data_IF_845244919525
#
_entry.id   IF_845244919525
#
_cell.length_a   1.000
_cell.length_b   1.000
_cell.length_c   1.000
_cell.angle_alpha   90.00
_cell.angle_beta   90.00
_cell.angle_gamma   90.00
#
_symmetry.space_group_name_H-M   'P 1'
#
loop_
_entity.id
_entity.type
_entity.pdbx_description
1 polymer ?
#
# COMPACT_ATOMS: atom_id res chain seq x y z
N UNK A 1 -5.34 -4.64 -8.21
CA UNK A 1 -6.99 -4.51 -7.94
C UNK A 1 -7.89 -5.30 -8.07
N UNK A 2 -8.29 -6.14 -7.03
CA UNK A 2 -8.75 -7.08 -6.55
C UNK A 2 -10.25 -6.58 -7.56
N UNK A 3 -10.69 -7.90 -8.37
CA UNK A 3 -12.05 -7.24 -9.44
C UNK A 3 -13.19 -7.51 -8.31
N UNK A 4 -13.34 -8.33 -7.42
CA UNK A 4 -14.42 -8.23 -6.06
C UNK A 4 -15.17 -6.58 -5.27
N UNK A 5 -13.82 -5.63 -5.32
CA UNK A 5 -14.29 -4.59 -5.02
C UNK A 5 -15.93 -4.15 -5.54
N UNK A 6 -16.24 -3.40 -4.76
CA UNK A 6 -17.34 -2.30 -5.25
C UNK A 6 -17.15 -1.42 -6.14
N UNK A 7 -17.67 -0.83 -6.84
CA UNK A 7 -17.40 0.90 -7.86
C UNK A 7 -16.59 1.58 -6.73
N UNK A 8 -17.73 1.48 -5.29
CA UNK A 8 -17.12 3.24 -4.57
C UNK A 8 -16.01 2.27 -3.90
N UNK A 9 -15.30 1.24 -3.37
CA UNK A 9 -14.27 0.83 -2.84
C UNK A 9 -13.43 1.49 -3.93
N UNK A 10 -13.32 0.59 -4.86
CA UNK A 10 -12.26 1.02 -5.88
C UNK A 10 -12.17 2.39 -6.72
N UNK A 11 -13.12 3.31 -6.80
CA UNK A 11 -13.50 4.72 -6.72
C UNK A 11 -12.50 5.84 -5.70
N UNK A 12 -12.54 5.00 -4.44
CA UNK A 12 -11.81 5.91 -3.45
C UNK A 12 -10.69 5.29 -3.15
N UNK A 13 -9.70 4.08 -3.64
CA UNK A 13 -8.84 3.55 -3.46
C UNK A 13 -7.62 3.75 -4.56
N UNK A 14 -8.72 4.57 -5.38
CA UNK A 14 -7.81 5.91 -6.94
C UNK A 14 -7.76 7.05 -6.55
N UNK A 15 -8.65 7.26 -5.76
CA UNK A 15 -8.89 8.87 -4.72
C UNK A 15 -7.71 8.80 -4.36
N UNK A 16 -7.34 8.17 -3.16
CA UNK A 16 -6.22 7.89 -2.44
C UNK A 16 -5.08 7.53 -3.21
N UNK A 17 -5.01 6.99 -3.97
CA UNK A 17 -3.88 6.99 -4.65
C UNK A 17 -3.27 8.01 -5.06
N UNK A 18 -4.38 8.78 -5.73
CA UNK A 18 -4.21 9.69 -6.50
C UNK A 18 -3.78 11.42 -5.95
N UNK A 19 -3.74 10.62 -4.04
CA UNK A 19 -3.42 12.06 -3.55
C UNK A 19 -1.49 11.86 -3.28
N UNK A 20 -1.42 10.69 -3.53
CA UNK A 20 0.62 10.55 -3.62
C UNK A 20 0.65 9.32 -2.24
N UNK A 21 1.74 8.48 -2.40
CA UNK A 21 2.11 7.44 -1.83
C UNK A 21 2.36 7.40 -0.26
N UNK A 22 2.86 9.00 0.42
CA UNK A 22 2.84 9.19 1.51
C UNK A 22 1.93 9.59 2.39
N UNK A 23 0.80 9.76 1.54
CA UNK A 23 -0.38 10.06 2.38
C UNK A 23 -1.24 9.07 2.59
N UNK A 24 -0.86 7.65 1.71
CA UNK A 24 -1.28 6.72 1.48
C UNK A 24 -0.86 6.18 2.30
N UNK A 25 0.73 6.08 2.91
CA UNK A 25 1.43 5.16 4.08
C UNK A 25 0.59 6.49 5.55
N UNK A 26 0.51 7.17 6.09
CA UNK A 26 -0.16 7.87 6.85
C UNK A 26 -1.42 7.33 6.94
N UNK A 27 -2.19 7.30 6.19
CA UNK A 27 -3.68 6.85 6.44
C UNK A 27 -3.60 5.42 6.34
N UNK A 28 -2.61 4.30 6.38
CA UNK A 28 -2.44 2.65 6.69
C UNK A 28 -1.82 2.89 8.13
N UNK A 29 -0.73 3.84 8.81
CA UNK A 29 -0.38 3.98 9.94
C UNK A 29 -1.22 4.18 10.97
N UNK A 30 -2.22 5.25 10.48
CA UNK A 30 -3.43 5.55 10.77
C UNK A 30 -4.35 4.62 11.50
N UNK A 31 -4.39 3.57 10.42
CA UNK A 31 -5.47 2.35 10.56
C UNK A 31 -5.08 1.70 11.25
N UNK A 32 -3.72 1.20 11.26
CA UNK A 32 -3.01 0.01 12.40
C UNK A 32 -3.09 0.45 13.89
N UNK A 33 -3.00 1.94 13.43
CA UNK A 33 -2.90 2.39 15.01
C UNK A 33 -4.54 2.67 15.73
N UNK A 34 -5.13 2.34 15.05
CA UNK A 34 -7.28 2.11 15.51
C UNK A 34 -7.62 3.70 15.80
N UNK A 35 -6.78 4.80 14.96
CA UNK A 35 -7.27 5.74 14.69
C UNK A 35 -8.22 6.20 13.95
N UNK A 36 -9.62 6.78 14.43
CA UNK A 36 -10.13 7.06 13.32
C UNK A 36 -10.32 7.75 12.60
N UNK A 37 -10.21 6.91 10.81
CA UNK A 37 -10.02 8.20 9.64
C UNK A 37 -11.39 8.53 8.90
N UNK A 38 -11.17 9.78 8.99
CA UNK A 38 -12.71 10.12 8.82
C UNK A 38 -12.75 10.59 7.39
N UNK A 39 -11.50 10.11 6.46
CA UNK A 39 -11.35 10.36 4.79
C UNK A 39 -12.52 8.53 4.74
N UNK A 40 -12.46 7.75 5.20
CA UNK A 40 -12.74 6.59 5.30
C UNK A 40 -14.82 6.33 6.29
N UNK A 41 -14.99 7.74 6.69
CA UNK A 41 -16.13 7.45 7.83
C UNK A 41 -17.51 7.08 7.46
N UNK A 42 -17.43 7.36 5.73
CA UNK A 42 -18.94 6.53 4.45
C UNK A 42 -19.13 5.82 4.23
N UNK A 43 -17.33 4.45 5.20
CA UNK A 43 -17.58 3.63 4.84
C UNK A 43 -18.19 2.06 5.81
N UNK A 44 -18.44 1.16 5.74
CA UNK A 44 -19.03 0.04 6.64
C UNK A 44 -17.43 -0.41 7.37
N UNK A 45 -17.99 -1.00 8.03
CA UNK A 45 -15.57 -2.06 8.51
C UNK A 45 -15.95 -3.44 7.75
N UNK A 46 -16.24 -3.60 6.54
CA UNK A 46 -16.07 -4.63 5.73
C UNK A 46 -15.07 -3.81 4.60
N UNK A 47 -15.75 -2.41 4.46
CA UNK A 47 -15.65 -1.73 3.20
C UNK A 47 -13.86 -0.97 3.49
N UNK A 48 -13.83 -0.62 4.94
CA UNK A 48 -12.61 0.15 5.25
C UNK A 48 -11.50 -1.00 5.02
N UNK A 49 -12.05 -2.55 5.81
CA UNK A 49 -10.90 -3.35 5.69
C UNK A 49 -10.32 -3.55 3.92
N UNK A 50 -11.41 -3.56 3.21
CA UNK A 50 -11.00 -3.64 1.98
C UNK A 50 -9.98 -3.17 1.37
N UNK A 51 -10.35 -1.31 1.60
CA UNK A 51 -9.54 -0.94 1.29
C UNK A 51 -8.55 -0.50 1.92
N UNK A 52 -8.08 -0.59 3.45
CA UNK A 52 -7.49 -0.64 3.96
C UNK A 52 -6.06 -1.70 3.15
N UNK A 53 -6.65 -3.05 3.09
CA UNK A 53 -5.88 -4.19 2.69
C UNK A 53 -5.63 -4.38 1.21
N UNK A 54 -6.57 -3.84 0.00
CA UNK A 54 -5.66 -3.03 -1.38
C UNK A 54 -4.51 -2.15 -1.17
N UNK A 55 -5.23 -1.53 -0.47
CA UNK A 55 -3.61 -0.18 -0.40
C UNK A 55 -2.51 -0.66 0.55
N UNK A 56 -2.55 -1.58 1.43
CA UNK A 56 -1.19 -2.48 1.68
C UNK A 56 -0.62 -3.28 0.76
N UNK A 57 -1.42 -3.93 -0.09
CA UNK A 57 -0.75 -4.59 -1.37
C UNK A 57 -0.33 -3.58 -1.88
N UNK A 58 -0.85 -2.56 -2.86
CA UNK A 58 -0.07 -1.79 -3.53
C UNK A 58 1.27 -1.08 -3.34
N UNK A 59 1.08 -0.74 -1.90
CA UNK A 59 2.57 -0.07 -1.55
C UNK A 59 3.32 -1.21 -1.38
N UNK A 60 3.28 -2.19 -1.05
CA UNK A 60 3.98 -3.49 -0.71
C UNK A 60 4.99 -3.67 -1.74
N UNK A 61 4.09 -3.53 -3.37
CA UNK A 61 5.08 -3.67 -4.26
C UNK A 61 6.40 -2.90 -4.93
N UNK A 62 6.24 -1.38 -4.22
CA UNK A 62 6.68 -0.42 -3.55
C UNK A 62 8.45 -0.32 -3.16
N UNK A 63 8.25 -0.98 -1.71
CA UNK A 63 9.14 -1.67 -0.86
C UNK A 63 9.96 -2.54 -1.57
N UNK A 64 9.33 -3.74 -2.12
CA UNK A 64 10.36 -4.48 -2.44
C UNK A 64 11.00 -3.85 -3.64
N UNK A 65 11.22 -3.13 -4.27
CA UNK A 65 11.93 -2.32 -5.41
C UNK A 65 13.19 -2.11 -4.85
N UNK A 66 14.20 -2.51 -3.86
CA UNK A 66 15.35 -2.33 -3.20
C UNK A 66 16.04 -4.35 -3.12
N UNK A 67 15.14 -5.06 -4.16
CA UNK A 67 16.54 -5.86 -4.54
C UNK A 67 16.92 -6.16 -5.60
N UNK A 68 17.39 -4.62 -5.81
CA UNK A 68 18.75 -4.93 -6.90
C UNK A 68 20.15 -4.94 -6.03
N UNK A 69 19.98 -6.61 -5.67
CA UNK A 69 21.67 -6.58 -5.39
C UNK A 69 22.23 -7.06 -6.43
N UNK A 70 22.69 -6.03 -7.57
CA UNK A 70 23.14 -6.12 -8.73
C UNK A 70 24.78 -6.46 -7.94
N UNK A 71 24.88 -7.55 -8.54
CA UNK A 71 26.22 -8.27 -8.96
C UNK A 71 27.13 -7.38 -8.67
N UNK A 72 28.29 -7.54 -7.43
CA UNK A 72 29.67 -7.45 -7.05
C UNK A 72 30.05 -8.81 -7.43
N UNK A 73 30.69 -8.80 -8.86
CA UNK A 73 32.03 -9.59 -9.33
C UNK A 73 32.76 -9.13 -8.39
N UNK A 74 33.52 -10.02 -7.34
CA UNK A 74 35.24 -9.51 -6.86
C UNK A 74 35.70 -11.02 -6.81
N UNK A 75 36.02 -11.52 -8.44
CA UNK A 75 36.92 -12.45 -8.33
C UNK A 75 38.40 -11.61 -7.81
N UNK A 76 38.95 -12.12 -6.81
CA UNK A 76 40.33 -12.03 -5.91
C UNK A 76 40.86 -13.55 -5.20
N UNK A 77 41.42 -14.31 -4.63
CA UNK A 77 42.74 -14.18 -5.84
C UNK A 77 42.91 -15.71 -4.94
N UNK A 78 44.03 -16.89 -6.30
CA UNK A 78 45.27 -17.33 -6.13
C UNK A 78 45.85 -17.31 -4.58
N UNK A 79 45.52 -17.99 -3.80
CA UNK A 79 46.98 -18.05 -3.39
C UNK A 79 46.62 -20.15 -2.13
#
# INVERSE_FOLDING_TARGET
MNPKLSKKVSSKIEALCAQGCTQVNQLLENAENGKNIAELAEFNHEEIRQIIDELTQIMSIYSTGNDDTDNSDAGSGCK
#
